data_IF_814264939557
#
_entry.id   IF_814264939557
#
_cell.length_a   1.000
_cell.length_b   1.000
_cell.length_c   1.000
_cell.angle_alpha   90.00
_cell.angle_beta   90.00
_cell.angle_gamma   90.00
#
_symmetry.space_group_name_H-M   'P 1'
#
loop_
_entity.id
_entity.type
_entity.pdbx_description
1 polymer ?
#
# COMPACT_ATOMS: atom_id res chain seq x y z
N UNK A 1 12.51 15.43 7.38
CA UNK A 1 11.23 15.12 7.13
C UNK A 1 10.26 16.28 7.31
N UNK A 2 9.61 17.44 6.82
CA UNK A 2 8.86 18.51 6.42
C UNK A 2 7.26 17.54 6.29
N UNK A 3 7.29 18.27 7.59
CA UNK A 3 5.11 17.87 8.21
C UNK A 3 4.65 18.61 7.03
N UNK A 4 3.96 17.79 6.03
CA UNK A 4 2.80 18.33 5.27
C UNK A 4 1.39 19.15 5.85
N UNK A 5 1.75 20.42 6.17
CA UNK A 5 0.39 21.60 6.49
C UNK A 5 -0.65 21.42 5.16
N UNK A 6 -1.79 21.83 5.58
CA UNK A 6 -2.95 22.47 5.09
C UNK A 6 -3.28 23.85 5.92
N UNK A 7 -4.09 24.42 4.90
CA UNK A 7 -4.26 25.54 5.68
C UNK A 7 -5.81 25.27 5.28
N UNK A 8 -7.08 25.18 6.08
CA UNK A 8 -8.29 25.27 5.81
C UNK A 8 -8.93 26.83 6.35
N UNK A 9 -9.82 27.70 5.13
CA UNK A 9 -10.89 28.61 5.59
C UNK A 9 -12.27 27.97 5.56
N UNK A 10 -13.37 27.89 6.34
CA UNK A 10 -14.28 27.65 6.63
C UNK A 10 -14.92 28.69 6.63
N UNK A 11 -16.12 28.53 5.87
CA UNK A 11 -17.63 29.69 6.24
C UNK A 11 -18.81 29.15 6.43
N UNK A 12 -19.66 29.22 7.70
CA UNK A 12 -20.62 28.59 7.96
C UNK A 12 -21.53 29.98 7.02
N UNK A 13 -22.61 29.36 6.35
CA UNK A 13 -23.50 29.38 5.40
C UNK A 13 -24.69 29.55 5.56
N UNK A 14 -24.99 27.99 6.63
CA UNK A 14 -26.44 28.14 6.04
C UNK A 14 -26.68 26.80 5.45
N UNK A 15 -26.05 26.68 4.32
CA UNK A 15 -26.38 25.59 2.67
C UNK A 15 -25.49 24.73 2.92
N UNK A 16 -26.26 23.48 2.38
CA UNK A 16 -25.52 22.14 2.42
C UNK A 16 -23.98 22.55 2.08
N UNK A 17 -23.54 21.39 2.38
CA UNK A 17 -22.21 21.41 2.02
C UNK A 17 -21.49 21.00 0.65
N UNK A 18 -20.87 21.90 -0.08
CA UNK A 18 -20.51 21.77 -1.26
C UNK A 18 -18.90 21.95 -1.31
N UNK A 19 -18.30 21.39 -2.40
CA UNK A 19 -17.25 21.47 -3.01
C UNK A 19 -16.94 22.48 -4.47
N UNK A 20 -18.18 22.75 -4.74
CA UNK A 20 -18.38 23.77 -5.90
C UNK A 20 -17.50 25.69 -5.31
N UNK A 21 -16.61 25.74 -6.14
CA UNK A 21 -16.41 27.31 -6.19
C UNK A 21 -15.41 27.35 -5.06
N UNK A 22 -14.55 25.98 -3.96
CA UNK A 22 -13.55 25.92 -3.50
C UNK A 22 -12.32 26.07 -4.38
N UNK A 23 -11.46 26.78 -3.82
CA UNK A 23 -10.04 27.66 -4.22
C UNK A 23 -9.17 26.42 -3.83
N UNK A 24 -8.09 25.87 -4.17
CA UNK A 24 -7.23 25.28 -3.62
C UNK A 24 -5.82 25.69 -4.02
N UNK A 25 -5.17 26.24 -3.53
CA UNK A 25 -3.43 27.11 -3.66
C UNK A 25 -2.75 25.72 -3.10
N UNK A 26 -1.29 26.14 -4.01
CA UNK A 26 -0.32 25.28 -3.35
C UNK A 26 0.74 26.81 -3.64
N UNK A 27 2.42 26.75 -3.33
CA UNK A 27 3.04 27.97 -3.42
C UNK A 27 3.11 28.73 -5.04
N UNK A 28 2.41 27.88 -6.03
CA UNK A 28 2.98 27.93 -7.33
C UNK A 28 0.95 28.30 -8.17
N UNK A 29 0.62 27.41 -7.61
CA UNK A 29 -0.86 26.93 -8.71
C UNK A 29 -2.22 27.37 -7.97
N UNK A 30 -2.87 28.22 -7.67
CA UNK A 30 -4.37 28.43 -7.68
C UNK A 30 -5.54 27.78 -8.45
N UNK A 31 -6.39 26.56 -8.23
CA UNK A 31 -7.07 25.71 -8.95
C UNK A 31 -8.69 26.07 -8.00
N UNK A 32 -9.90 25.89 -8.93
CA UNK A 32 -11.31 26.20 -8.69
C UNK A 32 -11.74 24.59 -8.62
N UNK A 33 -11.90 23.95 -7.45
CA UNK A 33 -12.96 23.04 -7.80
C UNK A 33 -14.32 23.45 -8.51
N UNK A 34 -14.97 22.95 -9.53
CA UNK A 34 -15.90 22.69 -10.39
C UNK A 34 -17.28 21.88 -10.26
N UNK A 35 -16.52 20.63 -9.35
CA UNK A 35 -17.39 19.21 -9.37
C UNK A 35 -17.62 19.56 -7.74
N UNK A 36 -19.18 19.20 -7.43
CA UNK A 36 -19.21 18.96 -6.12
C UNK A 36 -18.44 16.99 -5.65
N UNK A 37 -17.36 17.52 -5.14
CA UNK A 37 -17.10 16.12 -4.18
C UNK A 37 -17.51 16.04 -3.30
N UNK A 38 -17.47 14.16 -3.12
CA UNK A 38 -17.78 13.53 -1.99
C UNK A 38 -17.12 13.60 -0.61
N UNK A 39 -17.32 14.04 -0.09
CA UNK A 39 -16.94 14.29 1.82
C UNK A 39 -16.81 13.15 2.69
N UNK A 40 -15.53 11.85 2.31
CA UNK A 40 -16.51 11.34 3.42
C UNK A 40 -15.61 11.60 5.05
N UNK A 41 -15.80 10.82 6.27
CA UNK A 41 -15.68 11.42 7.51
C UNK A 41 -14.03 10.93 7.25
N UNK A 42 -13.31 10.51 6.71
CA UNK A 42 -12.36 9.88 6.72
C UNK A 42 -11.12 10.91 5.84
N UNK A 43 -11.35 11.36 4.78
CA UNK A 43 -10.50 12.81 4.17
C UNK A 43 -11.22 13.11 3.00
N UNK A 44 -10.18 14.44 2.60
CA UNK A 44 -10.96 14.96 1.55
C UNK A 44 -9.54 15.10 0.41
N UNK A 45 -9.73 14.83 -0.75
CA UNK A 45 -9.14 15.17 -1.70
C UNK A 45 -9.09 16.41 -2.51
N UNK A 46 -8.13 17.68 -1.94
CA UNK A 46 -8.05 18.46 -2.51
C UNK A 46 -7.49 19.03 -3.59
N UNK A 47 -6.57 17.48 -4.13
CA UNK A 47 -5.21 17.63 -4.99
C UNK A 47 -5.62 16.70 -6.61
N UNK A 48 -6.51 16.73 -6.15
CA UNK A 48 -7.04 16.36 -7.55
C UNK A 48 -7.61 17.54 -8.60
N UNK A 49 -7.65 17.09 -9.75
CA UNK A 49 -8.25 17.94 -10.92
C UNK A 49 -9.42 17.25 -11.16
N UNK A 50 -10.65 18.61 -11.60
CA UNK A 50 -11.86 17.37 -11.67
C UNK A 50 -11.89 16.38 -12.69
N UNK A 51 -11.06 16.74 -13.84
CA UNK A 51 -10.88 15.49 -14.74
C UNK A 51 -10.61 14.18 -14.06
N UNK A 52 -9.62 14.63 -12.92
CA UNK A 52 -8.83 13.12 -12.27
C UNK A 52 -10.07 12.74 -11.01
N UNK A 53 -10.59 13.21 -10.45
CA UNK A 53 -11.65 13.18 -9.44
C UNK A 53 -12.80 12.38 -10.42
N UNK A 54 -12.99 12.80 -11.56
CA UNK A 54 -14.53 11.97 -12.32
C UNK A 54 -13.81 10.69 -12.96
N UNK A 55 -12.31 10.49 -13.11
CA UNK A 55 -12.03 8.91 -13.51
C UNK A 55 -11.90 8.16 -11.81
N UNK A 56 -11.77 8.38 -11.01
CA UNK A 56 -11.24 8.27 -9.44
C UNK A 56 -12.71 7.65 -9.17
N UNK A 57 -13.86 8.25 -10.06
CA UNK A 57 -15.45 8.12 -9.56
C UNK A 57 -15.66 6.78 -10.31
N UNK A 58 -15.08 7.00 -11.73
CA UNK A 58 -15.45 6.08 -12.90
C UNK A 58 -14.81 4.40 -12.91
N UNK A 59 -13.52 4.35 -11.95
CA UNK A 59 -12.35 3.75 -11.60
C UNK A 59 -13.34 2.62 -10.00
N UNK A 60 -14.09 3.43 -9.23
CA UNK A 60 -14.96 2.88 -8.43
C UNK A 60 -15.77 2.77 -8.31
N UNK A 61 -17.11 2.47 -9.82
CA UNK A 61 -18.17 2.38 -10.01
C UNK A 61 -18.22 1.24 -10.99
N UNK A 62 -16.76 1.10 -11.43
CA UNK A 62 -16.50 -0.33 -12.10
C UNK A 62 -16.58 -1.74 -11.48
N UNK A 63 -17.79 -2.13 -12.08
CA UNK A 63 -18.55 -3.74 -11.61
C UNK A 63 -18.05 -4.62 -11.48
N UNK A 64 -18.75 -5.79 -10.84
CA UNK A 64 -17.27 -6.85 -10.23
C UNK A 64 -15.95 -6.63 -9.62
N UNK A 65 -15.73 -5.50 -8.83
CA UNK A 65 -14.84 -5.05 -8.11
C UNK A 65 -14.42 -6.40 -6.83
N UNK A 66 -13.55 -6.63 -6.41
CA UNK A 66 -13.23 -6.66 -5.58
C UNK A 66 -12.10 -6.16 -4.11
N UNK A 67 -12.35 -5.90 -3.06
CA UNK A 67 -11.28 -5.18 -2.34
C UNK A 67 -10.90 -6.17 -1.28
N UNK A 68 -9.42 -5.72 -1.07
CA UNK A 68 -8.53 -6.56 0.27
C UNK A 68 -9.14 -6.18 1.73
N UNK A 69 -9.88 -5.10 2.04
CA UNK A 69 -10.73 -5.00 3.20
C UNK A 69 -11.50 -5.85 3.58
N UNK A 70 -11.42 -6.45 4.64
CA UNK A 70 -12.01 -7.67 5.23
C UNK A 70 -11.41 -8.98 4.51
N UNK A 71 -10.69 -8.80 3.52
CA UNK A 71 -10.32 -10.20 3.05
C UNK A 71 -9.39 -10.31 2.40
N UNK A 72 -8.06 -10.15 3.32
CA UNK A 72 -6.96 -9.83 3.32
C UNK A 72 -5.99 -10.57 5.15
N UNK A 73 -5.08 -10.36 5.35
CA UNK A 73 -4.37 -11.23 6.57
C UNK A 73 -3.40 -9.65 6.63
N UNK A 74 -3.19 -8.86 7.11
CA UNK A 74 -1.89 -7.68 7.53
C UNK A 74 -1.00 -7.88 8.27
N UNK A 75 0.30 -8.05 7.79
CA UNK A 75 1.14 -7.80 9.57
C UNK A 75 2.60 -6.97 9.30
N UNK A 76 2.84 -6.56 10.40
CA UNK A 76 4.25 -5.40 10.44
C UNK A 76 5.40 -6.48 10.31
N UNK A 77 6.52 -6.34 9.42
CA UNK A 77 7.71 -6.29 9.35
C UNK A 77 8.19 -6.49 11.02
N UNK A 78 9.13 -7.02 11.09
CA UNK A 78 10.00 -7.34 12.16
C UNK A 78 10.67 -5.84 13.13
N UNK A 79 9.99 -5.49 13.93
CA UNK A 79 10.92 -4.19 15.06
C UNK A 79 11.58 -5.38 15.75
N UNK A 80 13.40 -5.02 15.42
CA UNK A 80 14.01 -5.61 16.44
C UNK A 80 14.29 -4.62 17.52
N UNK A 81 13.85 -3.64 17.19
CA UNK A 81 14.46 -2.51 18.32
C UNK A 81 15.71 -1.93 18.24
N UNK A 82 16.55 -2.87 17.75
CA UNK A 82 18.14 -2.58 17.62
C UNK A 82 19.02 -2.97 16.20
N UNK A 83 18.36 -3.19 15.28
CA UNK A 83 19.15 -3.29 14.25
C UNK A 83 20.81 -3.47 14.05
N UNK A 84 21.39 -3.14 14.81
CA UNK A 84 22.63 -3.06 14.41
C UNK A 84 23.50 -3.98 15.39
N UNK A 85 21.96 -4.60 16.46
CA UNK A 85 22.44 -6.26 17.18
C UNK A 85 21.78 -7.15 16.39
N UNK A 86 21.16 -7.02 15.73
CA UNK A 86 20.13 -7.94 15.59
C UNK A 86 20.83 -8.74 13.95
N UNK A 87 21.23 -7.80 13.09
CA UNK A 87 21.43 -7.63 11.41
C UNK A 87 22.49 -8.20 11.78
N UNK A 88 23.10 -9.23 11.03
CA UNK A 88 24.29 -9.37 10.45
C UNK A 88 24.27 -9.30 9.17
N UNK A 89 25.63 -8.68 8.44
CA UNK A 89 26.08 -8.77 6.95
C UNK A 89 26.71 -10.15 6.44
N UNK A 90 27.03 -10.92 6.99
CA UNK A 90 27.28 -12.43 7.05
C UNK A 90 26.31 -13.27 7.30
N UNK A 91 26.28 -14.53 6.32
CA UNK A 91 25.94 -15.38 6.42
C UNK A 91 26.71 -16.21 7.60
N UNK A 92 25.58 -17.19 8.04
CA UNK A 92 26.05 -18.48 8.74
C UNK A 92 25.04 -19.43 8.96
N UNK A 93 25.56 -20.64 8.97
CA UNK A 93 24.09 -22.03 9.85
C UNK A 93 22.99 -20.90 10.57
N UNK A 94 23.25 -20.61 11.20
CA UNK A 94 22.25 -19.95 12.34
C UNK A 94 21.07 -19.10 12.28
N UNK A 95 21.44 -18.00 11.02
CA UNK A 95 20.85 -17.45 10.73
C UNK A 95 20.33 -17.17 9.01
N UNK A 96 19.21 -16.50 8.81
CA UNK A 96 18.43 -16.52 7.62
C UNK A 96 17.96 -15.04 7.04
N UNK A 97 18.06 -15.34 5.69
CA UNK A 97 17.43 -14.10 4.91
C UNK A 97 16.42 -13.10 5.47
N UNK A 98 16.45 -11.61 5.79
CA UNK A 98 15.78 -10.68 6.30
C UNK A 98 16.08 -9.57 5.07
N UNK A 99 14.18 -9.24 5.21
CA UNK A 99 14.63 -8.03 3.77
C UNK A 99 14.21 -6.81 4.20
N UNK A 100 15.09 -5.94 4.07
CA UNK A 100 14.41 -3.91 4.15
C UNK A 100 13.37 -3.90 2.90
N UNK A 101 12.72 -2.94 3.28
CA UNK A 101 11.92 -2.29 2.24
C UNK A 101 13.20 -1.29 0.88
N UNK A 102 14.22 -1.91 0.58
CA UNK A 102 14.70 -1.12 -0.15
C UNK A 102 15.42 -2.61 -0.92
N UNK A 103 14.79 -3.93 -0.55
CA UNK A 103 14.98 -5.23 -1.21
C UNK A 103 14.08 -5.85 -2.08
N UNK A 104 12.45 -4.51 -1.49
CA UNK A 104 11.50 -4.95 -2.22
C UNK A 104 11.24 -4.53 -3.80
N UNK A 105 11.35 -5.11 -4.99
CA UNK A 105 11.09 -4.50 -5.96
C UNK A 105 10.09 -5.03 -6.71
N UNK A 106 9.44 -4.00 -8.00
CA UNK A 106 7.95 -4.24 -8.44
C UNK A 106 8.20 -5.69 -8.86
N UNK A 107 6.97 -6.77 -8.08
CA UNK A 107 6.61 -8.14 -8.36
C UNK A 107 7.61 -9.32 -8.51
N UNK A 108 9.15 -8.43 -7.34
CA UNK A 108 10.47 -9.18 -6.98
C UNK A 108 10.97 -9.19 -6.27
N UNK A 109 11.49 -9.91 -4.95
CA UNK A 109 12.37 -9.38 -4.04
C UNK A 109 14.12 -9.46 -4.64
N UNK A 110 14.95 -8.70 -4.41
CA UNK A 110 16.10 -8.76 -4.70
C UNK A 110 17.06 -8.37 -3.03
N UNK A 111 17.47 -9.65 -2.29
CA UNK A 111 17.57 -9.69 -1.26
C UNK A 111 19.17 -9.28 -1.20
N UNK A 112 19.46 -7.93 -0.06
CA UNK A 112 20.72 -7.32 -0.15
C UNK A 112 21.02 -8.38 1.32
N UNK A 113 22.50 -8.53 1.48
CA UNK A 113 22.98 -9.47 2.63
C UNK A 113 22.76 -9.21 3.76
N UNK A 114 21.51 -9.10 4.39
CA UNK A 114 21.30 -8.97 5.52
C UNK A 114 20.64 -10.33 6.03
N UNK A 115 21.16 -10.81 7.06
CA UNK A 115 20.96 -11.51 8.20
C UNK A 115 20.38 -11.64 9.37
N UNK A 116 19.71 -12.60 10.05
CA UNK A 116 18.95 -12.40 11.49
C UNK A 116 18.57 -14.00 11.87
N UNK A 117 19.59 -14.24 13.43
CA UNK A 117 19.18 -15.58 14.06
C UNK A 117 17.58 -15.03 14.27
N UNK A 118 16.85 -15.55 14.27
CA UNK A 118 15.14 -15.57 14.54
C UNK A 118 14.45 -15.86 15.90
N UNK A 119 14.82 -15.26 16.66
CA UNK A 119 14.63 -15.10 18.64
C UNK A 119 13.60 -14.18 18.54
N UNK A 120 12.10 -14.32 18.40
CA UNK A 120 11.05 -13.37 18.73
C UNK A 120 10.80 -12.83 19.62
N UNK A 121 11.49 -13.32 21.14
CA UNK A 121 11.44 -12.86 22.18
C UNK A 121 12.43 -11.96 22.23
N UNK A 122 13.40 -11.78 21.44
CA UNK A 122 14.72 -10.81 21.67
C UNK A 122 13.98 -9.52 20.74
N UNK A 123 13.15 -9.60 20.46
CA UNK A 123 12.32 -8.19 19.22
C UNK A 123 11.67 -7.17 19.82
N UNK A 124 11.42 -6.29 19.92
CA UNK A 124 10.44 -5.29 20.23
C UNK A 124 9.17 -5.54 19.94
N UNK A 125 9.11 -6.09 18.41
CA UNK A 125 7.43 -6.29 18.07
C UNK A 125 7.73 -7.40 17.20
N UNK A 126 7.20 -8.46 16.79
CA UNK A 126 7.02 -9.47 16.07
C UNK A 126 5.40 -9.87 15.73
N UNK A 127 4.80 -9.96 14.24
CA UNK A 127 3.47 -10.92 14.06
C UNK A 127 3.76 -11.68 14.40
N UNK A 128 2.23 -12.66 14.30
CA UNK A 128 2.31 -14.35 14.54
C UNK A 128 3.17 -15.13 13.25
N UNK A 129 4.18 -15.89 13.82
CA UNK A 129 5.45 -16.38 13.25
C UNK A 129 4.81 -16.81 12.12
N UNK A 130 3.23 -17.37 11.79
CA UNK A 130 2.38 -17.98 10.89
C UNK A 130 2.75 -16.72 9.44
N UNK A 131 2.66 -15.78 9.52
CA UNK A 131 2.36 -14.40 8.85
C UNK A 131 3.58 -14.22 7.93
N UNK A 132 4.72 -14.61 8.16
CA UNK A 132 5.69 -14.65 7.77
C UNK A 132 5.96 -16.09 7.42
N UNK A 133 5.81 -17.03 7.86
CA UNK A 133 6.29 -18.37 7.19
C UNK A 133 4.87 -18.82 6.20
N UNK A 134 3.99 -18.04 6.13
CA UNK A 134 2.80 -18.32 5.05
C UNK A 134 3.33 -18.85 3.64
N UNK A 135 3.08 -19.79 3.06
CA UNK A 135 3.54 -20.63 2.02
C UNK A 135 3.28 -19.56 0.92
N UNK A 136 2.53 -18.41 0.84
CA UNK A 136 2.59 -17.16 -0.85
C UNK A 136 2.08 -16.12 0.28
N UNK A 137 2.89 -14.80 -0.09
CA UNK A 137 2.21 -13.81 0.22
C UNK A 137 3.03 -12.39 -0.90
N UNK A 138 2.31 -11.20 -0.40
CA UNK A 138 2.78 -10.46 -0.96
C UNK A 138 3.44 -9.01 0.10
N UNK A 139 5.07 -9.01 -0.65
CA UNK A 139 5.69 -8.23 0.29
C UNK A 139 5.47 -6.46 -0.26
N UNK A 140 5.40 -5.43 0.65
CA UNK A 140 5.71 -4.33 0.04
C UNK A 140 6.28 -2.95 1.03
N UNK A 141 6.65 -2.42 0.17
CA UNK A 141 7.52 -0.87 0.73
C UNK A 141 6.57 -0.29 1.62
N UNK A 142 6.92 -0.57 3.28
CA UNK A 142 5.88 0.88 3.90
C UNK A 142 6.78 2.26 3.59
N UNK A 143 7.89 2.90 3.75
CA UNK A 143 8.16 3.60 3.13
C UNK A 143 8.25 4.07 1.94
N UNK A 144 7.21 4.55 0.71
CA UNK A 144 7.46 4.98 -0.22
C UNK A 144 6.45 5.73 -0.73
N UNK A 145 6.38 6.84 -2.48
CA UNK A 145 6.14 7.45 -2.69
C UNK A 145 4.91 7.15 -3.63
N UNK A 146 5.39 4.86 -3.64
CA UNK A 146 4.74 4.60 -4.55
C UNK A 146 4.33 3.13 -4.22
N UNK A 147 3.40 2.49 -4.50
CA UNK A 147 2.42 1.30 -4.13
C UNK A 147 3.88 0.16 -5.41
N UNK A 148 4.99 -0.39 -4.05
CA UNK A 148 6.11 -1.42 -4.88
C UNK A 148 5.99 -2.71 -4.01
N UNK A 149 5.26 -3.68 -4.87
CA UNK A 149 5.07 -5.28 -3.80
C UNK A 149 5.91 -6.43 -5.06
N UNK A 150 5.74 -7.04 -3.96
CA UNK A 150 6.83 -8.69 -4.58
C UNK A 150 6.10 -9.48 -4.37
N UNK A 151 6.06 -10.71 -4.94
CA UNK A 151 6.01 -11.89 -4.59
C UNK A 151 7.03 -12.67 -3.72
N UNK A 152 6.73 -13.52 -3.04
CA UNK A 152 7.58 -14.01 -1.71
C UNK A 152 6.68 -15.60 -1.43
N UNK A 153 7.41 -16.65 -2.19
CA UNK A 153 6.96 -17.61 -1.57
C UNK A 153 7.95 -18.75 -1.09
N UNK A 154 9.16 -18.50 -0.57
CA UNK A 154 10.08 -18.79 0.23
C UNK A 154 10.02 -18.32 2.18
N UNK A 155 8.86 -17.90 1.89
CA UNK A 155 8.71 -17.98 3.69
C UNK A 155 9.92 -16.84 4.14
N UNK A 156 10.19 -15.77 3.68
CA UNK A 156 11.54 -14.79 3.97
C UNK A 156 11.05 -13.94 5.01
N UNK A 157 11.36 -13.59 5.77
CA UNK A 157 11.74 -12.61 7.06
C UNK A 157 11.62 -11.37 6.43
N UNK A 158 10.75 -10.20 7.15
CA UNK A 158 10.93 -8.48 6.65
C UNK A 158 11.29 -8.03 7.74
N UNK A 159 11.74 -6.97 7.85
CA UNK A 159 11.78 -5.79 8.53
C UNK A 159 10.47 -4.61 8.48
N UNK A 160 10.36 -3.78 9.42
CA UNK A 160 9.38 -2.98 9.90
C UNK A 160 9.38 -1.62 8.50
N UNK A 161 10.42 -1.55 7.49
CA UNK A 161 10.45 -0.80 6.70
C UNK A 161 10.11 -1.65 5.43
N UNK A 162 9.63 -3.25 5.53
CA UNK A 162 8.86 -4.03 4.59
C UNK A 162 7.57 -5.16 5.10
N UNK A 163 6.15 -4.48 4.47
CA UNK A 163 5.35 -5.20 5.72
C UNK A 163 5.11 -6.21 4.32
N UNK A 164 4.12 -7.00 5.26
CA UNK A 164 3.25 -7.94 4.26
C UNK A 164 1.81 -8.43 4.43
N UNK A 165 1.51 -8.38 2.90
CA UNK A 165 -0.31 -9.15 3.33
C UNK A 165 -0.44 -10.21 2.53
N UNK A 166 -1.12 -11.24 2.99
CA UNK A 166 -1.82 -12.53 2.31
C UNK A 166 -3.14 -12.36 2.16
N UNK A 167 -3.65 -12.35 0.93
CA UNK A 167 -4.84 -11.92 -0.27
C UNK A 167 -5.66 -13.59 0.36
N UNK A 168 -6.88 -13.00 0.51
CA UNK A 168 -7.84 -13.83 0.85
C UNK A 168 -8.80 -13.77 -0.15
N UNK A 169 -8.92 -13.28 -1.24
CA UNK A 169 -9.59 -13.18 -2.48
C UNK A 169 -10.16 -14.49 -2.99
N UNK A 170 -10.95 -14.99 -2.85
CA UNK A 170 -11.83 -16.17 -3.32
C UNK A 170 -11.98 -16.18 -4.96
N UNK A 171 -11.37 -17.10 -5.43
CA UNK A 171 -11.56 -17.06 -7.27
C UNK A 171 -10.14 -15.71 -7.84
N UNK A 172 -9.57 -15.97 -6.87
CA UNK A 172 -8.43 -14.65 -7.54
C UNK A 172 -7.12 -15.14 -7.13
N UNK A 173 -6.34 -15.34 -8.10
CA UNK A 173 -4.61 -15.91 -8.35
C UNK A 173 -3.85 -14.57 -7.32
N UNK A 174 -3.13 -14.82 -6.52
CA UNK A 174 -2.03 -14.07 -5.43
C UNK A 174 -1.39 -13.41 -6.63
N UNK A 175 -0.79 -13.58 -7.24
CA UNK A 175 -0.03 -13.04 -8.92
C UNK A 175 -0.72 -12.06 -9.16
N UNK A 176 -1.91 -12.63 -10.17
CA UNK A 176 -2.77 -11.82 -10.43
C UNK A 176 -2.63 -10.41 -9.52
N UNK A 177 -3.28 -10.38 -8.62
CA UNK A 177 -3.84 -9.54 -7.15
C UNK A 177 -2.19 -8.73 -7.32
N UNK A 178 -0.95 -9.19 -7.03
CA UNK A 178 0.16 -8.84 -7.81
C UNK A 178 0.39 -7.53 -8.61
N UNK A 179 -0.24 -8.12 -9.82
CA UNK A 179 -0.09 -7.50 -10.47
C UNK A 179 -0.60 -5.65 -10.78
N UNK A 180 -2.28 -6.69 -10.52
CA UNK A 180 -2.91 -5.47 -10.21
C UNK A 180 -2.35 -4.43 -9.20
N UNK A 181 -2.02 -4.54 -8.00
CA UNK A 181 -1.52 -3.69 -7.04
C UNK A 181 0.12 -2.74 -7.34
N UNK A 182 0.43 -3.40 -8.77
CA UNK A 182 1.49 -2.94 -9.02
C UNK A 182 1.38 -1.77 -10.20
N UNK A 183 -0.03 -2.53 -10.84
CA UNK A 183 -0.50 -1.29 -12.05
C UNK A 183 -0.21 0.02 -12.23
N UNK A 184 -0.53 0.57 -13.07
CA UNK A 184 -0.31 1.78 -13.12
C UNK A 184 -2.05 2.80 -12.83
N UNK A 185 -2.63 1.89 -13.07
CA UNK A 185 -4.42 2.21 -12.45
C UNK A 185 -3.75 2.40 -10.46
N UNK A 186 -3.96 1.23 -10.20
CA UNK A 186 -3.68 1.58 -8.47
C UNK A 186 -2.31 2.41 -8.08
N UNK A 187 -1.21 2.71 -9.23
CA UNK A 187 -0.81 3.87 -8.66
C UNK A 187 -1.46 5.46 -8.58
N UNK A 188 -2.33 5.37 -9.77
CA UNK A 188 -2.65 6.69 -10.17
C UNK A 188 -4.09 6.77 -8.62
N UNK A 189 -4.40 5.88 -8.57
CA UNK A 189 -5.64 5.77 -7.15
C UNK A 189 -5.17 6.07 -6.30
N UNK A 190 -3.38 4.78 -5.91
CA UNK A 190 -2.73 5.69 -4.70
C UNK A 190 -2.00 7.67 -4.65
N UNK A 191 -1.77 7.37 -5.87
CA UNK A 191 -1.11 9.11 -5.75
C UNK A 191 -2.52 10.20 -5.80
N UNK A 192 -3.80 9.66 -5.99
CA UNK A 192 -4.66 10.90 -6.27
C UNK A 192 -5.64 11.00 -4.60
N UNK A 193 -5.42 10.18 -3.98
CA UNK A 193 -6.33 9.67 -2.98
C UNK A 193 -5.32 9.72 -1.77
N UNK A 194 -3.97 9.47 -1.66
CA UNK A 194 -2.81 9.34 -0.50
C UNK A 194 -1.95 9.95 -0.87
N UNK A 195 -1.59 11.29 0.14
CA UNK A 195 -0.15 11.68 0.46
C UNK A 195 0.23 11.46 0.91
N UNK A 196 1.01 10.06 1.29
CA UNK A 196 1.43 9.78 2.39
C UNK A 196 3.02 9.40 2.04
N UNK A 197 4.34 9.46 2.54
CA UNK A 197 5.74 9.23 2.93
C UNK A 197 5.45 7.46 3.32
N UNK A 198 3.90 6.76 3.79
CA UNK A 198 3.60 5.79 4.14
C UNK A 198 2.81 5.24 3.28
N UNK A 199 3.10 3.86 3.03
CA UNK A 199 2.04 2.98 2.21
C UNK A 199 1.03 2.36 3.64
N UNK A 200 0.18 2.36 4.24
CA UNK A 200 -1.28 2.16 5.16
C UNK A 200 -1.93 1.23 4.75
N UNK A 201 -2.04 -0.08 5.83
CA UNK A 201 -3.12 -0.78 5.11
C UNK A 201 -4.49 -0.39 4.74
N UNK A 202 -4.92 1.09 5.26
CA UNK A 202 -6.01 1.37 4.79
C UNK A 202 -6.07 1.87 3.33
N UNK A 203 -4.91 1.99 2.96
CA UNK A 203 -4.33 2.61 1.53
C UNK A 203 -4.46 1.13 0.84
N UNK A 204 -4.00 0.39 1.19
CA UNK A 204 -4.04 -1.25 0.26
C UNK A 204 -5.48 -1.89 0.31
N UNK A 205 -5.88 -1.87 1.30
CA UNK A 205 -7.76 -2.36 1.42
C UNK A 205 -8.32 -1.82 0.41
N UNK A 206 -8.09 -0.81 0.01
CA UNK A 206 -9.08 0.33 -0.51
C UNK A 206 -8.76 0.05 -2.24
N UNK A 207 -7.85 -0.53 -2.42
CA UNK A 207 -7.72 -0.72 -4.11
C UNK A 207 -8.62 -1.72 -4.65
N UNK A 208 -9.20 -1.05 -5.50
CA UNK A 208 -10.08 -1.81 -6.72
C UNK A 208 -9.90 -3.26 -7.55
N UNK A 209 -10.02 -4.21 -6.95
CA UNK A 209 -9.64 -5.13 -7.94
C UNK A 209 -10.66 -6.07 -8.85
N UNK A 210 -10.29 -5.85 -10.18
CA UNK A 210 -11.36 -7.19 -10.68
C UNK A 210 -11.46 -7.97 -10.58
N UNK A 211 -12.95 -8.67 -10.23
CA UNK A 211 -13.44 -9.93 -10.49
C UNK A 211 -13.43 -10.46 -11.48
N UNK A 212 -12.20 -11.35 -12.27
CA UNK A 212 -12.02 -11.94 -13.84
C UNK A 212 -12.05 -13.21 -13.81
N UNK A 213 -12.57 -13.95 -14.92
CA UNK A 213 -12.71 -15.49 -14.80
C UNK A 213 -10.66 -15.81 -15.09
N UNK A 214 -10.55 -16.87 -15.02
CA UNK A 214 -9.31 -17.69 -14.73
C UNK A 214 -8.71 -17.65 -15.84
N UNK A 215 -8.99 -17.98 -17.11
CA UNK A 215 -8.48 -17.16 -18.56
C UNK A 215 -8.01 -15.99 -18.90
N UNK A 216 -8.47 -14.71 -18.08
CA UNK A 216 -7.74 -13.38 -18.09
C UNK A 216 -6.79 -13.13 -16.98
N UNK A 217 -6.74 -13.72 -15.80
CA UNK A 217 -6.02 -13.77 -14.65
C UNK A 217 -4.42 -14.51 -15.45
N UNK A 218 -5.09 -15.57 -16.37
CA UNK A 218 -3.88 -16.23 -16.67
C UNK A 218 -2.68 -15.69 -17.44
N UNK A 219 -3.84 -14.97 -18.51
CA UNK A 219 -3.07 -13.77 -19.72
C UNK A 219 -2.11 -12.81 -19.06
N UNK A 220 -2.14 -12.37 -17.86
CA UNK A 220 -1.56 -10.89 -17.00
C UNK A 220 -0.37 -11.77 -16.08
N UNK A 221 -0.47 -13.18 -15.63
CA UNK A 221 0.71 -13.97 -14.63
C UNK A 221 2.08 -14.25 -15.80
N UNK A 222 1.32 -14.69 -16.74
CA UNK A 222 2.93 -15.16 -17.76
C UNK A 222 3.70 -14.23 -17.84
#
# INVERSE_FOLDING_TARGET
VQCPCIILQLIHTGKPLSTVGMEVSDCSHCTTILTNRKISAEYFSFHTTDAEYQLLEKIRHIPKTKFLAGNADFALGIVTGNNKKYISSVKNKDNEVILKGSDICKYHTNPNSNYIVFNPQNFQQVAPIEMYRAPEKLLYRFISSQLVFAYDDKQTLSLNSCNLVIPKLEGLHIKYILAILNSRIAQFIYKMEFHSVKVLRSHIENIPILDVNADMQNSIIQ
#
